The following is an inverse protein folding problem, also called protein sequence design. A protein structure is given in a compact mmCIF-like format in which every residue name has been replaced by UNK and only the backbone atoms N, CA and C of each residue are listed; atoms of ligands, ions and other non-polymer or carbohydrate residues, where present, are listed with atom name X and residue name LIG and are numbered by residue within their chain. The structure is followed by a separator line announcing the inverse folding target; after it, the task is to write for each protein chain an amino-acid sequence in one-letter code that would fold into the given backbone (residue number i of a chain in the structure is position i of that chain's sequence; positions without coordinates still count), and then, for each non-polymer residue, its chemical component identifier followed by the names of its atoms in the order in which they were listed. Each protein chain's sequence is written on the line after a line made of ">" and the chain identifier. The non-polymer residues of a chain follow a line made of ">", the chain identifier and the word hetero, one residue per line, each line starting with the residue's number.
data_IF_132711571729
#
_entry.id   IF_132711571729
#
_cell.length_a   1.000
_cell.length_b   1.000
_cell.length_c   1.000
_cell.angle_alpha   90.00
_cell.angle_beta   90.00
_cell.angle_gamma   90.00
#
_symmetry.space_group_name_H-M   'P 1'
#
loop_
_entity.id
_entity.type
_entity.pdbx_description
1 polymer ?
#
# COMPACT_ATOMS: atom_id res chain seq x y z
N UNK A 1 -14.59 -13.38 -17.24
CA UNK A 1 -14.59 -13.39 -15.87
C UNK A 1 -15.48 -12.76 -15.78
N UNK A 2 -16.76 -12.91 -14.43
CA UNK A 2 -17.69 -11.76 -14.09
C UNK A 2 -17.11 -11.87 -12.96
N UNK A 3 -17.09 -10.34 -12.78
CA UNK A 3 -16.68 -9.72 -11.21
C UNK A 3 -17.73 -9.27 -10.91
N UNK A 4 -18.09 -9.56 -9.74
CA UNK A 4 -19.50 -8.92 -9.14
C UNK A 4 -18.88 -8.27 -7.80
N UNK A 5 -19.57 -6.75 -8.04
CA UNK A 5 -19.51 -5.79 -6.68
C UNK A 5 -20.51 -5.43 -6.31
N UNK A 6 -20.12 -5.50 -4.82
CA UNK A 6 -21.22 -5.33 -3.24
C UNK A 6 -20.55 -4.77 -2.15
N UNK A 7 -21.48 -4.04 -1.39
CA UNK A 7 -20.90 -3.81 -0.33
C UNK A 7 -19.83 -4.39 0.88
N UNK A 8 -19.02 -4.05 1.65
CA UNK A 8 -17.94 -5.08 2.12
C UNK A 8 -19.37 -5.45 3.46
N UNK A 9 -19.26 -7.25 3.35
CA UNK A 9 -19.36 -7.88 5.10
C UNK A 9 -19.12 -7.53 6.10
N UNK A 10 -19.51 -7.36 7.07
CA UNK A 10 -18.79 -6.67 8.10
C UNK A 10 -17.61 -7.11 9.18
N UNK A 11 -17.36 -8.44 8.72
CA UNK A 11 -16.20 -9.31 8.78
C UNK A 11 -15.11 -8.15 7.36
N UNK A 12 -15.26 -8.10 6.23
CA UNK A 12 -14.29 -7.87 5.42
C UNK A 12 -14.52 -6.34 5.44
N UNK A 13 -15.46 -5.79 6.35
CA UNK A 13 -15.09 -3.93 7.08
C UNK A 13 -13.89 -4.26 8.27
N UNK A 14 -13.86 -4.98 9.17
CA UNK A 14 -12.89 -4.79 10.15
C UNK A 14 -12.12 -5.31 9.65
N UNK A 15 -11.86 -6.57 8.74
CA UNK A 15 -10.33 -6.45 7.83
C UNK A 15 -10.27 -5.23 7.24
N UNK A 16 -10.90 -4.59 6.63
CA UNK A 16 -9.85 -3.65 5.93
C UNK A 16 -9.50 -2.08 6.47
N UNK A 17 -10.65 -2.14 7.97
CA UNK A 17 -10.16 -0.94 8.83
C UNK A 17 -8.98 -1.46 9.79
N UNK A 18 -8.95 -2.71 10.23
CA UNK A 18 -7.77 -3.24 10.94
C UNK A 18 -6.47 -3.02 10.21
N UNK A 19 -6.48 -3.69 8.91
CA UNK A 19 -5.20 -3.19 8.18
C UNK A 19 -4.81 -1.82 7.76
N UNK A 20 -6.06 -1.13 7.52
CA UNK A 20 -5.43 0.50 7.16
C UNK A 20 -5.07 1.27 8.49
N UNK A 21 -5.36 0.26 9.75
CA UNK A 21 -5.17 1.17 10.87
C UNK A 21 -3.45 0.91 11.11
N UNK A 22 -2.66 0.17 10.91
CA UNK A 22 -1.54 -0.41 10.64
C UNK A 22 -0.76 0.96 10.03
N UNK A 23 -1.60 1.48 9.06
CA UNK A 23 -1.06 2.71 8.03
C UNK A 23 -1.55 3.90 8.87
N UNK A 24 -2.54 4.02 9.26
CA UNK A 24 -3.34 5.44 9.36
C UNK A 24 -4.23 5.55 10.93
N UNK A 25 -3.42 6.45 11.43
CA UNK A 25 -3.86 7.24 12.37
C UNK A 25 -5.45 6.94 12.77
N UNK A 26 -6.08 6.68 13.89
CA UNK A 26 -7.65 6.69 14.12
C UNK A 26 -8.62 7.84 13.61
N UNK A 27 -7.65 9.24 13.83
CA UNK A 27 -8.70 10.14 13.64
C UNK A 27 -8.47 10.49 11.96
N UNK A 28 -7.37 9.66 11.73
CA UNK A 28 -7.02 10.11 10.02
C UNK A 28 -8.33 8.85 8.92
N UNK A 29 -8.10 7.54 9.55
CA UNK A 29 -9.01 6.63 9.11
C UNK A 29 -10.36 6.89 9.12
N UNK A 30 -10.70 7.65 10.25
CA UNK A 30 -12.48 7.88 10.74
C UNK A 30 -12.81 8.77 9.18
N UNK A 31 -11.90 10.13 9.23
CA UNK A 31 -12.15 10.73 7.80
C UNK A 31 -11.93 10.01 6.66
N UNK A 32 -11.69 9.12 5.96
CA UNK A 32 -11.46 8.42 4.94
C UNK A 32 -12.54 7.69 4.96
N UNK A 33 -12.77 6.42 6.24
CA UNK A 33 -13.97 5.96 6.17
C UNK A 33 -15.27 6.90 5.91
N UNK A 34 -15.09 8.19 5.92
CA UNK A 34 -16.47 9.19 5.94
C UNK A 34 -16.26 10.03 4.84
N UNK A 35 -15.41 9.93 3.69
CA UNK A 35 -15.32 10.32 2.97
C UNK A 35 -15.41 9.38 1.72
N UNK A 36 -14.84 8.35 1.30
CA UNK A 36 -15.02 7.12 0.66
C UNK A 36 -16.02 6.07 1.02
N UNK A 37 -16.32 5.51 0.16
CA UNK A 37 -17.48 4.13 0.38
C UNK A 37 -16.13 3.27 -0.52
N UNK A 38 -16.18 2.06 0.39
CA UNK A 38 -15.51 0.92 -0.08
C UNK A 38 -16.35 -0.42 -0.80
N UNK A 39 -16.13 -0.76 -1.65
CA UNK A 39 -16.49 -1.48 -2.36
C UNK A 39 -15.64 -2.93 -2.26
N UNK A 40 -16.58 -4.43 -2.90
CA UNK A 40 -15.79 -5.16 -2.87
C UNK A 40 -16.05 -5.88 -4.14
N UNK A 41 -14.55 -6.06 -5.49
CA UNK A 41 -15.00 -6.95 -6.53
C UNK A 41 -14.77 -8.19 -6.39
N UNK A 42 -15.74 -9.00 -6.01
CA UNK A 42 -15.53 -10.51 -5.97
C UNK A 42 -15.40 -11.21 -7.14
N UNK A 43 -14.76 -11.71 -7.55
CA UNK A 43 -13.59 -12.45 -8.60
C UNK A 43 -13.29 -13.54 -8.04
N UNK A 44 -11.79 -13.71 -8.66
CA UNK A 44 -11.06 -14.69 -8.25
C UNK A 44 -10.08 -14.71 -6.90
N UNK A 45 -10.09 -13.11 -6.63
CA UNK A 45 -9.68 -12.84 -5.35
C UNK A 45 -10.80 -11.34 -5.01
N UNK A 46 -10.73 -11.48 -3.67
CA UNK A 46 -11.60 -9.68 -3.17
C UNK A 46 -10.54 -9.20 -3.50
N UNK A 47 -10.95 -7.80 -4.43
CA UNK A 47 -10.33 -6.53 -4.69
C UNK A 47 -10.89 -5.38 -3.68
N UNK A 48 -10.39 -4.17 -3.59
CA UNK A 48 -10.85 -3.69 -2.61
C UNK A 48 -11.21 -2.00 -3.31
N UNK A 49 -11.85 -1.55 -3.73
CA UNK A 49 -11.83 -0.56 -4.18
C UNK A 49 -12.25 0.50 -3.23
N UNK A 50 -11.91 2.13 -3.23
CA UNK A 50 -12.32 3.11 -2.58
C UNK A 50 -13.24 3.96 -4.04
N UNK A 51 -14.68 4.36 -3.91
CA UNK A 51 -15.18 5.34 -4.40
C UNK A 51 -15.75 6.18 -3.86
N UNK A 52 -16.93 6.83 -5.01
CA UNK A 52 -17.89 7.85 -4.49
C UNK A 52 -19.30 7.32 -4.05
N UNK A 53 -19.75 7.95 -2.87
CA UNK A 53 -21.08 7.41 -3.12
C UNK A 53 -22.52 6.97 -3.94
N UNK A 54 -22.14 7.97 -5.25
CA UNK A 54 -22.89 7.90 -5.98
C UNK A 54 -22.60 6.66 -6.65
N UNK A 55 -21.07 6.52 -7.45
CA UNK A 55 -20.81 5.49 -8.38
C UNK A 55 -20.37 3.94 -6.94
N UNK A 56 -20.27 3.85 -6.06
CA UNK A 56 -20.99 3.14 -4.78
C UNK A 56 -22.39 2.14 -5.35
N UNK A 57 -23.57 3.26 -5.58
CA UNK A 57 -24.78 2.96 -5.43
C UNK A 57 -24.95 2.81 -6.65
N UNK A 58 -24.27 3.62 -7.77
CA UNK A 58 -24.80 2.87 -9.10
C UNK A 58 -24.02 1.20 -9.35
N UNK A 59 -23.20 1.23 -8.45
CA UNK A 59 -22.49 -0.24 -9.12
C UNK A 59 -22.51 -1.52 -8.23
N UNK A 60 -23.11 -0.99 -7.20
CA UNK A 60 -24.02 -2.40 -6.20
C UNK A 60 -25.45 -2.82 -6.66
N UNK A 61 -25.87 -1.50 -7.56
CA UNK A 61 -27.16 -1.75 -8.70
C UNK A 61 -27.08 -2.77 -9.15
N UNK A 62 -26.10 -2.33 -9.89
CA UNK A 62 -26.09 -3.00 -11.56
C UNK A 62 -25.30 -4.12 -11.80
N UNK A 63 -25.75 -5.54 -11.96
CA UNK A 63 -25.30 -6.47 -12.05
C UNK A 63 -24.41 -6.44 -13.48
N UNK A 64 -23.20 -7.20 -13.29
CA UNK A 64 -21.87 -7.06 -13.87
C UNK A 64 -21.77 -5.81 -14.82
N UNK A 65 -20.68 -4.72 -13.64
CA UNK A 65 -20.09 -3.36 -14.28
C UNK A 65 -18.55 -4.16 -14.48
N UNK A 66 -17.91 -3.30 -15.63
CA UNK A 66 -16.71 -3.33 -15.43
C UNK A 66 -15.80 -2.89 -14.43
N UNK A 67 -14.60 -3.48 -13.99
CA UNK A 67 -13.87 -2.84 -12.85
C UNK A 67 -13.28 -1.60 -13.29
N UNK A 68 -13.12 -1.43 -14.48
CA UNK A 68 -12.10 -0.16 -14.41
C UNK A 68 -13.20 1.36 -14.73
N UNK A 69 -14.42 1.37 -14.24
CA UNK A 69 -14.75 2.39 -13.79
C UNK A 69 -15.73 2.53 -12.34
N UNK A 70 -14.70 2.09 -11.41
CA UNK A 70 -15.77 1.70 -9.75
C UNK A 70 -14.75 3.20 -9.03
N UNK A 71 -13.81 2.99 -9.32
CA UNK A 71 -12.66 4.14 -8.42
C UNK A 71 -11.70 3.53 -8.39
N UNK A 72 -10.70 3.71 -7.55
CA UNK A 72 -9.14 3.46 -7.23
C UNK A 72 -9.42 2.10 -6.56
N UNK A 73 -8.76 0.51 -7.24
CA UNK A 73 -8.61 -0.21 -6.43
C UNK A 73 -6.90 -0.31 -5.47
N UNK A 74 -7.36 -0.22 -4.42
CA UNK A 74 -6.49 0.06 -3.14
C UNK A 74 -6.00 -1.45 -2.49
N UNK A 75 -6.18 -2.45 -2.84
CA UNK A 75 -5.39 -4.17 -2.62
C UNK A 75 -6.27 -5.14 -2.79
N UNK A 76 -6.10 -5.85 -2.13
CA UNK A 76 -6.89 -7.39 -2.08
C UNK A 76 -6.75 -8.19 -0.61
N UNK A 77 -7.97 -8.37 -0.43
CA UNK A 77 -8.54 -9.08 0.90
C UNK A 77 -7.93 -10.59 0.59
N UNK A 78 -6.64 -10.92 1.77
CA UNK A 78 -5.74 -12.60 1.41
C UNK A 78 -5.31 -12.58 2.65
N UNK A 79 -5.42 -14.51 3.36
CA UNK A 79 -5.50 -14.23 4.69
C UNK A 79 -5.72 -13.47 6.01
N UNK A 80 -7.16 -12.99 6.06
CA UNK A 80 -7.38 -11.53 6.95
C UNK A 80 -6.74 -10.80 6.96
N UNK A 81 -6.06 -10.40 5.94
CA UNK A 81 -5.58 -8.77 5.61
C UNK A 81 -5.72 -8.43 4.19
N UNK A 82 -6.17 -6.84 4.32
CA UNK A 82 -5.75 -6.08 3.32
C UNK A 82 -4.56 -6.16 2.22
N UNK A 83 -4.14 -6.88 1.34
CA UNK A 83 -2.91 -6.13 0.87
C UNK A 83 -3.03 -5.28 -0.12
N UNK A 84 -2.18 -4.48 0.57
CA UNK A 84 -1.72 -2.61 -0.43
C UNK A 84 -1.36 -2.98 -2.00
N UNK A 85 -1.93 -2.44 -2.58
CA UNK A 85 -2.01 -2.52 -4.26
C UNK A 85 -0.68 -1.18 -4.22
N UNK A 86 -0.04 -1.02 -5.70
CA UNK A 86 0.70 -0.02 -5.17
C UNK A 86 -0.09 1.65 -5.33
N UNK A 87 -1.47 1.68 -5.59
CA UNK A 87 -2.49 2.75 -5.71
C UNK A 87 -2.89 2.84 -4.24
N UNK A 88 -3.49 1.68 -3.47
CA UNK A 88 -3.38 1.58 -2.15
C UNK A 88 -2.26 2.49 -1.37
N UNK A 89 -0.99 2.10 -1.73
CA UNK A 89 0.24 2.49 -1.05
C UNK A 89 0.15 4.17 -1.35
N UNK A 90 -0.09 4.56 -2.61
CA UNK A 90 -0.40 5.98 -3.09
C UNK A 90 -1.28 6.47 -2.21
N UNK A 91 -2.51 6.15 -2.24
CA UNK A 91 -3.42 6.53 -1.84
C UNK A 91 -3.51 6.93 -0.45
N UNK A 92 -2.84 5.72 0.97
CA UNK A 92 -2.40 5.96 2.09
C UNK A 92 -1.13 7.10 2.22
N UNK A 93 -0.49 7.30 1.26
CA UNK A 93 1.17 7.86 1.60
C UNK A 93 0.52 9.48 1.81
N UNK A 94 -0.29 10.46 1.92
CA UNK A 94 -0.36 11.17 2.61
C UNK A 94 -0.40 11.45 3.88
N UNK A 95 -1.30 10.30 4.83
CA UNK A 95 -1.96 9.78 6.07
C UNK A 95 -0.88 9.23 6.89
N UNK A 96 0.00 8.75 6.33
CA UNK A 96 1.08 8.37 7.52
C UNK A 96 2.56 8.50 7.28
N UNK A 97 3.26 8.52 8.50
CA UNK A 97 4.35 8.70 8.13
C UNK A 97 5.42 7.36 8.80
N UNK A 98 4.92 6.06 8.18
CA UNK A 98 5.20 4.49 8.12
C UNK A 98 5.91 4.55 6.68
N UNK A 99 7.41 5.63 6.94
CA UNK A 99 8.11 5.75 5.63
C UNK A 99 9.65 5.20 5.67
N UNK A 100 10.34 4.76 4.51
CA UNK A 100 11.92 4.88 4.87
C UNK A 100 12.02 5.81 3.56
N UNK A 101 12.51 6.81 3.87
CA UNK A 101 13.52 8.06 2.88
C UNK A 101 14.77 7.21 2.28
N UNK A 102 14.81 7.32 0.60
CA UNK A 102 16.39 6.62 0.51
C UNK A 102 16.87 7.76 -0.61
N UNK A 103 17.96 7.48 -0.63
CA UNK A 103 19.06 8.28 -1.75
C UNK A 103 18.56 8.09 -3.12
N UNK A 104 19.10 9.37 -3.86
CA UNK A 104 18.59 9.23 -5.19
C UNK A 104 19.56 7.97 -6.17
N UNK A 105 20.14 7.45 -5.51
CA UNK A 105 20.69 6.54 -6.21
C UNK A 105 19.81 5.20 -6.25
N UNK A 106 19.31 4.78 -5.02
CA UNK A 106 18.65 3.81 -5.11
C UNK A 106 17.23 3.88 -4.87
N UNK A 107 17.03 5.11 -5.24
CA UNK A 107 15.55 5.51 -5.83
C UNK A 107 15.57 4.77 -7.53
N UNK A 108 16.76 4.91 -8.20
CA UNK A 108 16.69 4.53 -9.73
C UNK A 108 16.53 3.07 -9.57
N UNK A 109 17.13 2.47 -8.56
CA UNK A 109 17.22 1.14 -8.29
C UNK A 109 16.02 0.24 -8.06
N UNK A 110 15.20 1.00 -6.84
CA UNK A 110 14.23 0.46 -6.53
C UNK A 110 13.20 0.42 -7.39
N UNK A 111 13.17 1.56 -7.97
CA UNK A 111 11.90 1.58 -9.49
C UNK A 111 12.50 0.05 -10.49
N UNK A 112 13.78 -0.41 -9.93
CA UNK A 112 13.67 -1.51 -10.80
C UNK A 112 12.95 -2.76 -10.25
N UNK A 113 12.93 -2.72 -9.28
CA UNK A 113 12.70 -4.05 -8.57
C UNK A 113 13.68 -4.60 -7.65
N UNK A 114 14.88 -3.47 -7.24
CA UNK A 114 15.94 -3.70 -6.22
C UNK A 114 15.56 -3.77 -5.30
N UNK A 115 15.81 -4.60 -3.89
CA UNK A 115 16.01 -4.59 -2.46
C UNK A 115 16.88 -2.58 -2.21
N UNK A 116 16.44 -2.64 -1.27
CA UNK A 116 17.36 -1.48 -0.59
C UNK A 116 18.03 -1.74 0.53
N UNK A 117 19.71 -1.20 0.03
CA UNK A 117 20.67 -1.61 1.23
C UNK A 117 20.72 -0.71 2.52
N UNK A 118 21.39 -0.64 3.89
CA UNK A 118 21.19 0.11 4.69
C UNK A 118 21.62 1.04 4.61
N UNK A 119 22.92 1.15 3.66
CA UNK A 119 23.95 2.84 3.32
C UNK A 119 22.35 3.59 2.66
N UNK A 120 21.84 3.24 1.71
CA UNK A 120 20.53 3.94 0.69
C UNK A 120 19.68 4.78 1.70
N UNK A 121 19.50 4.12 3.09
CA UNK A 121 18.34 4.61 4.06
C UNK A 121 18.73 6.29 4.25
N UNK A 122 18.21 7.08 4.09
CA UNK A 122 18.48 8.43 5.05
C UNK A 122 17.97 8.21 5.99
N UNK A 123 16.84 8.11 5.84
CA UNK A 123 15.72 8.13 7.15
C UNK A 123 14.65 7.09 7.26
N UNK A 124 14.20 6.51 8.30
CA UNK A 124 12.80 5.57 8.94
C UNK A 124 12.20 5.89 10.32
N UNK A 125 10.76 5.44 10.02
CA UNK A 125 10.04 5.89 11.03
C UNK A 125 10.45 5.26 12.28
N UNK A 126 10.71 5.64 13.52
CA UNK A 126 11.12 5.09 14.50
C UNK A 126 10.07 4.31 14.99
N UNK A 127 10.34 3.38 15.91
CA UNK A 127 9.27 2.12 16.57
C UNK A 127 8.55 1.32 15.49
N UNK A 128 9.12 1.28 14.04
CA UNK A 128 9.04 0.25 13.03
C UNK A 128 10.03 -1.05 13.84
N UNK A 129 9.51 -2.29 13.03
CA UNK A 129 10.89 -3.94 13.67
C UNK A 129 10.88 -4.14 12.55
N UNK A 130 11.33 -5.12 12.75
CA UNK A 130 12.20 -6.19 11.75
C UNK A 130 10.90 -7.34 11.41
N UNK A 131 10.26 -7.14 10.08
CA UNK A 131 9.32 -7.66 9.21
C UNK A 131 8.20 -6.65 9.04
N UNK A 132 8.33 -5.22 9.34
CA UNK A 132 7.32 -4.60 9.39
C UNK A 132 7.51 -4.22 7.95
N UNK A 133 6.27 -3.98 7.33
CA UNK A 133 5.72 -3.32 5.95
C UNK A 133 5.76 -1.64 6.48
N UNK A 134 6.87 -0.93 5.20
CA UNK A 134 7.19 -0.13 5.16
C UNK A 134 6.75 0.99 3.68
N UNK A 135 6.04 1.96 4.02
CA UNK A 135 6.52 2.92 2.31
C UNK A 135 8.05 3.64 2.20
N UNK A 136 8.13 2.93 1.15
CA UNK A 136 9.44 3.37 0.18
C UNK A 136 9.18 4.92 -0.09
N UNK A 137 10.03 6.22 0.07
CA UNK A 137 9.92 7.30 -0.64
C UNK A 137 11.30 8.24 -1.13
N UNK A 138 11.32 8.81 -1.75
CA UNK A 138 12.33 9.77 -2.47
C UNK A 138 12.77 10.51 -1.34
N UNK A 139 13.91 11.53 -1.27
CA UNK A 139 14.37 12.65 -0.77
C UNK A 139 13.12 13.87 -0.67
N UNK A 140 12.17 14.13 -1.93
CA UNK A 140 10.86 14.89 -1.55
C UNK A 140 9.63 14.47 -1.09
N UNK A 141 9.70 13.51 -0.45
CA UNK A 141 8.71 12.57 0.37
C UNK A 141 8.06 11.93 -0.48
N UNK A 142 7.88 11.97 -2.35
CA UNK A 142 7.08 10.98 -3.05
C UNK A 142 7.17 9.55 -2.83
N UNK A 143 5.74 8.71 -2.84
CA UNK A 143 6.11 7.62 -3.10
C UNK A 143 6.42 6.64 -3.98
N UNK A 144 7.17 6.13 -3.57
CA UNK A 144 8.05 4.96 -4.31
C UNK A 144 7.12 3.27 -4.58
N UNK A 145 6.96 3.20 -3.32
CA UNK A 145 6.31 1.63 -3.59
C UNK A 145 6.42 1.06 -1.85
N UNK A 146 6.24 0.08 -1.69
CA UNK A 146 6.19 -0.80 -0.50
C UNK A 146 7.05 -1.61 -0.18
N UNK A 147 7.58 -1.77 0.57
CA UNK A 147 8.73 -2.59 1.34
C UNK A 147 8.39 -3.15 2.52
N UNK A 148 9.56 -4.45 2.95
CA UNK A 148 9.56 -5.17 4.21
C UNK A 148 10.55 -5.03 4.78
N UNK A 149 10.90 -4.40 6.13
CA UNK A 149 12.28 -4.15 6.84
C UNK A 149 12.67 -5.74 7.41
N UNK A 150 14.10 -6.02 6.99
CA UNK A 150 14.79 -7.19 7.22
C UNK A 150 15.49 -7.41 8.12
N UNK A 151 16.03 -6.07 8.75
CA UNK A 151 17.01 -5.65 9.78
C UNK A 151 15.94 -4.79 10.70
N UNK A 152 17.07 -5.21 11.91
CA UNK A 152 16.74 -4.70 12.97
C UNK A 152 16.81 -2.77 12.78
N UNK A 153 16.15 -1.89 13.08
CA UNK A 153 16.18 -0.22 13.15
C UNK A 153 17.33 0.21 13.84
N UNK A 154 18.31 -0.28 15.27
CA UNK A 154 19.24 -0.36 15.45
C UNK A 154 20.66 -0.41 14.49
N UNK A 155 20.44 -1.33 13.36
CA UNK A 155 21.45 -1.43 12.54
C UNK A 155 21.20 -0.49 11.25
N UNK A 156 20.40 0.43 11.22
CA UNK A 156 20.94 1.65 10.26
C UNK A 156 21.59 2.52 10.38
N UNK A 157 22.93 2.88 9.62
CA UNK A 157 23.86 3.94 9.90
C UNK A 157 24.74 3.29 10.36
N UNK A 158 24.79 1.96 10.61
CA UNK A 158 26.10 1.09 11.63
C UNK A 158 26.96 0.90 9.84
N UNK A 159 28.35 1.51 10.14
CA UNK A 159 29.22 1.15 9.27
C UNK A 159 29.42 -0.29 8.94
N UNK A 160 29.38 -1.16 9.59
CA UNK A 160 29.28 -2.75 9.52
C UNK A 160 28.22 -3.42 8.55
N UNK A 161 27.28 -3.11 8.39
CA UNK A 161 25.91 -3.36 7.78
C UNK A 161 25.51 -2.43 6.77
N UNK A 162 26.27 -2.02 6.20
CA UNK A 162 25.78 -0.62 4.80
C UNK A 162 25.76 -1.36 4.00
N UNK A 163 26.69 -2.70 3.41
CA UNK A 163 26.37 -3.47 2.60
C UNK A 163 25.05 -4.45 2.39
N UNK A 164 24.56 -4.96 3.65
CA UNK A 164 23.34 -5.51 4.15
C UNK A 164 21.89 -4.95 3.35
N UNK A 165 21.09 -5.91 3.00
CA UNK A 165 19.85 -5.51 2.30
C UNK A 165 19.01 -5.43 3.31
N UNK A 166 18.49 -3.93 3.64
CA UNK A 166 17.60 -3.78 4.80
C UNK A 166 16.54 -3.44 4.72
N UNK A 167 15.92 -2.97 3.30
CA UNK A 167 14.32 -2.81 2.84
C UNK A 167 14.06 -4.18 1.32
N UNK A 168 13.42 -5.04 1.87
CA UNK A 168 13.01 -6.13 0.43
C UNK A 168 12.21 -5.03 -0.06
N UNK A 169 11.95 -4.97 -1.36
CA UNK A 169 11.26 -4.70 -2.46
C UNK A 169 10.23 -5.43 -2.46
N UNK A 170 8.44 -5.01 -2.02
CA UNK A 170 7.66 -5.50 -2.37
C UNK A 170 6.74 -5.04 -3.80
N UNK A 171 6.59 -4.44 -3.85
CA UNK A 171 6.18 -3.48 -4.92
C UNK A 171 6.64 -1.62 -5.38
N UNK A 172 6.64 -1.32 -6.36
CA UNK A 172 7.59 -0.32 -6.94
C UNK A 172 6.58 0.62 -8.10
N UNK A 173 6.80 1.48 -8.31
CA UNK A 173 5.88 2.62 -9.20
C UNK A 173 6.51 2.02 -10.79
N UNK A 174 7.58 1.75 -10.50
CA UNK A 174 8.64 1.07 -12.13
C UNK A 174 7.57 0.05 -12.90
N UNK A 175 6.49 -1.01 -11.81
CA UNK A 175 5.81 -1.84 -12.14
C UNK A 175 4.83 -1.31 -13.02
N UNK A 176 4.12 -0.04 -13.06
CA UNK A 176 3.08 0.35 -14.25
C UNK A 176 4.07 0.73 -15.35
N UNK A 177 5.31 0.59 -15.86
CA UNK A 177 6.39 1.00 -16.77
C UNK A 177 6.28 -0.43 -17.44
N UNK A 178 7.04 -1.34 -16.87
CA UNK A 178 7.15 -3.02 -17.02
C UNK A 178 6.00 -3.49 -17.03
N UNK A 179 5.09 -3.54 -16.74
CA UNK A 179 4.09 -4.55 -16.64
C UNK A 179 2.60 -4.02 -16.78
N UNK A 180 2.43 -2.88 -17.51
CA UNK A 180 1.10 -2.13 -17.68
C UNK A 180 0.13 -2.84 -18.40
N UNK A 181 -0.24 -3.99 -17.94
CA UNK A 181 -1.41 -5.26 -18.96
C UNK A 181 -1.77 -6.15 -17.29
#
# INVERSE_FOLDING_TARGET
>A
MVIEFREPTKTEAEIIRDSLQYWVEKEKLQLITEKYHFVIGDGNWKEVFITNRTTSTFVTNKKRISPYSIGLGIGEIKNNELLLTLSGGYFISPHTDLRAIINPEAEQLFLYMRDIYCKSIISIKEGLSKGDKVLVANTSNDYLGLGKILLPISDFGDPKKEDEVAIKNIIDLGWYLRKGK
#
